data_IF_324958026125
#
_entry.id   IF_324958026125
#
_cell.length_a   1.000
_cell.length_b   1.000
_cell.length_c   1.000
_cell.angle_alpha   90.00
_cell.angle_beta   90.00
_cell.angle_gamma   90.00
#
_symmetry.space_group_name_H-M   'P 1'
#
loop_
_entity.id
_entity.type
_entity.pdbx_description
1 polymer ?
#
# COMPACT_ATOMS: atom_id res chain seq x y z
N UNK A 1 18.88 -19.32 7.22
CA UNK A 1 18.25 -19.99 8.37
C UNK A 1 16.52 -19.76 8.98
N UNK A 2 15.76 -20.09 9.01
CA UNK A 2 14.24 -20.26 9.11
C UNK A 2 14.51 -20.51 11.04
N UNK A 3 13.86 -19.42 11.77
CA UNK A 3 13.65 -20.01 12.79
C UNK A 3 11.83 -19.46 13.44
N UNK A 4 11.85 -20.05 14.07
CA UNK A 4 10.34 -20.07 14.35
C UNK A 4 10.46 -18.87 16.13
N UNK A 5 9.41 -17.94 16.15
CA UNK A 5 9.02 -16.66 16.64
C UNK A 5 7.66 -17.25 17.80
N UNK A 6 7.14 -17.42 18.93
CA UNK A 6 6.36 -17.68 19.19
C UNK A 6 5.93 -16.40 20.08
N UNK A 7 4.59 -15.99 20.19
CA UNK A 7 4.06 -14.48 20.74
C UNK A 7 2.82 -14.67 21.43
N UNK A 8 2.91 -14.21 23.11
CA UNK A 8 1.77 -14.06 23.53
C UNK A 8 1.22 -12.65 22.78
N UNK A 9 -0.25 -12.77 22.23
CA UNK A 9 -1.24 -11.51 22.36
C UNK A 9 -2.74 -12.14 22.60
N UNK A 10 -3.07 -11.62 22.70
CA UNK A 10 -4.62 -11.08 22.91
C UNK A 10 -5.45 -12.13 21.79
N UNK A 11 -6.40 -12.75 22.05
CA UNK A 11 -6.98 -13.67 21.32
C UNK A 11 -7.79 -12.87 19.77
N UNK A 12 -8.50 -11.64 20.09
CA UNK A 12 -9.51 -10.78 19.54
C UNK A 12 -7.98 -10.36 18.26
N UNK A 13 -7.10 -9.76 19.07
CA UNK A 13 -5.82 -9.63 18.07
C UNK A 13 -5.56 -10.13 17.24
N UNK A 14 -5.50 -11.82 17.42
CA UNK A 14 -4.60 -13.03 16.36
C UNK A 14 -6.02 -13.26 15.55
N UNK A 15 -7.71 -13.58 15.79
CA UNK A 15 -8.38 -13.34 14.81
C UNK A 15 -8.33 -12.42 13.83
N UNK A 16 -8.01 -11.02 14.02
CA UNK A 16 -8.78 -9.72 13.43
C UNK A 16 -7.17 -9.95 12.57
N UNK A 17 -6.04 -10.22 13.11
CA UNK A 17 -4.71 -10.45 12.67
C UNK A 17 -4.94 -11.41 11.19
N UNK A 18 -5.55 -12.81 11.84
CA UNK A 18 -5.76 -13.97 10.16
C UNK A 18 -7.25 -13.49 9.23
N UNK A 19 -7.82 -13.02 9.95
CA UNK A 19 -8.94 -12.15 8.76
C UNK A 19 -8.39 -11.21 7.86
N UNK A 20 -7.71 -10.55 8.27
CA UNK A 20 -7.18 -9.22 7.53
C UNK A 20 -5.75 -10.12 6.76
N UNK A 21 -5.02 -10.78 7.06
CA UNK A 21 -4.23 -11.76 6.36
C UNK A 21 -4.85 -12.30 4.70
N UNK A 22 -5.90 -13.13 5.24
CA UNK A 22 -6.93 -14.10 4.41
C UNK A 22 -7.54 -12.92 3.16
N UNK A 23 -7.86 -11.62 3.98
CA UNK A 23 -8.47 -10.37 2.92
C UNK A 23 -6.98 -10.32 1.94
N UNK A 24 -5.97 -9.75 2.09
CA UNK A 24 -4.95 -9.14 1.66
C UNK A 24 -4.07 -10.92 0.73
N UNK A 25 -4.76 -11.96 0.98
CA UNK A 25 -4.00 -12.80 0.45
C UNK A 25 -2.44 -13.59 0.59
N UNK A 26 -2.19 -12.79 2.03
CA UNK A 26 -0.65 -12.71 2.86
C UNK A 26 -1.19 -13.77 3.83
N UNK A 27 -0.01 -14.93 4.14
CA UNK A 27 0.46 -15.65 5.45
C UNK A 27 0.74 -14.33 6.52
N UNK A 28 0.03 -14.85 7.33
CA UNK A 28 -0.18 -14.30 8.51
C UNK A 28 2.02 -13.61 9.34
N UNK A 29 2.29 -15.24 8.80
CA UNK A 29 3.75 -15.18 8.99
C UNK A 29 4.88 -14.11 8.53
N UNK A 30 4.22 -13.78 7.22
CA UNK A 30 4.88 -13.03 6.32
C UNK A 30 4.67 -11.32 6.47
N UNK A 31 3.22 -11.15 6.88
CA UNK A 31 3.05 -10.04 7.18
C UNK A 31 3.63 -9.15 8.62
N UNK A 32 3.85 -10.24 9.64
CA UNK A 32 4.58 -10.27 10.63
C UNK A 32 6.47 -10.00 10.21
N UNK A 33 6.81 -10.79 9.77
CA UNK A 33 8.36 -10.79 9.15
C UNK A 33 8.42 -9.40 8.46
N UNK A 34 7.56 -8.79 7.54
CA UNK A 34 8.12 -7.83 6.73
C UNK A 34 7.63 -6.27 7.89
N UNK A 35 6.86 -6.30 8.77
CA UNK A 35 7.01 -5.34 9.44
C UNK A 35 7.95 -5.15 10.54
N UNK A 36 8.41 -6.81 11.36
CA UNK A 36 9.32 -6.83 11.95
C UNK A 36 11.03 -6.21 11.33
N UNK A 37 11.04 -6.35 9.63
CA UNK A 37 11.96 -5.85 8.40
C UNK A 37 12.06 -4.36 8.96
N UNK A 38 10.70 -3.88 8.81
CA UNK A 38 10.63 -2.85 8.48
C UNK A 38 11.19 -1.45 9.82
N UNK A 39 10.77 -1.97 10.74
CA UNK A 39 11.38 -1.44 11.93
C UNK A 39 12.31 -1.54 12.35
N UNK A 40 13.47 -2.57 12.52
CA UNK A 40 14.76 -3.22 12.16
C UNK A 40 15.81 -2.16 11.56
N UNK A 41 15.40 -1.79 10.10
CA UNK A 41 15.88 -1.20 9.31
C UNK A 41 16.32 0.13 9.64
N UNK A 42 15.85 0.32 10.58
CA UNK A 42 16.97 2.34 11.11
C UNK A 42 16.52 2.98 10.65
N UNK A 43 15.52 3.77 11.12
CA UNK A 43 15.27 5.22 10.58
C UNK A 43 16.45 5.89 9.19
N UNK A 44 15.32 5.52 8.00
CA UNK A 44 15.51 6.38 6.72
C UNK A 44 14.22 7.54 7.04
N UNK A 45 14.27 8.44 7.88
CA UNK A 45 13.26 9.75 8.08
C UNK A 45 13.66 10.56 6.71
N UNK A 46 14.02 9.79 5.43
CA UNK A 46 13.80 10.81 4.37
C UNK A 46 12.45 10.10 4.15
N UNK A 47 11.28 10.73 4.12
CA UNK A 47 9.92 10.70 2.71
C UNK A 47 10.27 9.65 1.64
N UNK A 48 11.02 8.56 1.51
CA UNK A 48 11.07 7.45 0.84
C UNK A 48 9.11 7.47 0.14
N UNK A 49 9.25 8.20 -1.02
CA UNK A 49 7.80 7.86 -1.44
C UNK A 49 7.69 5.58 -1.49
N UNK A 50 6.84 5.17 -0.82
CA UNK A 50 6.50 3.79 -0.61
C UNK A 50 6.98 3.33 -2.05
N UNK A 51 7.64 1.88 -2.38
CA UNK A 51 7.24 1.36 -3.69
C UNK A 51 5.78 1.16 -4.03
N UNK A 52 5.06 0.94 -4.12
CA UNK A 52 3.26 1.20 -4.21
C UNK A 52 3.09 3.13 -5.01
N UNK A 53 3.46 3.96 -4.18
CA UNK A 53 3.46 4.86 -4.60
C UNK A 53 4.35 5.52 -6.10
N UNK A 54 5.46 5.05 -5.47
CA UNK A 54 6.62 5.33 -6.62
C UNK A 54 5.84 4.46 -8.53
N UNK A 55 5.60 3.24 -8.21
CA UNK A 55 4.79 2.54 -9.24
C UNK A 55 3.55 3.28 -9.55
N UNK A 56 2.52 4.25 -8.80
CA UNK A 56 1.30 4.54 -9.06
C UNK A 56 2.08 6.47 -9.77
N UNK A 57 2.92 6.61 -9.05
CA UNK A 57 3.49 7.71 -9.97
C UNK A 57 4.25 8.20 -11.19
N UNK A 58 4.99 6.54 -10.96
CA UNK A 58 5.23 6.64 -13.26
C UNK A 58 4.31 6.54 -14.07
N UNK A 59 2.94 6.37 -13.24
CA UNK A 59 1.88 6.15 -14.68
C UNK A 59 0.89 6.85 -15.08
N UNK A 60 1.22 8.15 -14.60
CA UNK A 60 0.65 9.56 -15.29
C UNK A 60 1.75 10.23 -15.04
N UNK A 61 1.83 10.56 -16.56
CA UNK A 61 2.97 12.13 -16.62
C UNK A 61 2.46 13.30 -16.50
N UNK A 62 3.37 13.91 -16.08
CA UNK A 62 2.54 15.45 -15.35
C UNK A 62 2.24 16.30 -16.29
N UNK A 63 2.37 16.13 -17.56
CA UNK A 63 1.74 17.04 -18.70
C UNK A 63 0.55 16.50 -18.96
N UNK A 64 -0.23 15.48 -18.64
CA UNK A 64 -1.26 14.69 -19.39
C UNK A 64 -2.41 15.00 -18.44
N UNK A 65 -1.85 15.58 -17.20
CA UNK A 65 -3.44 16.02 -16.20
C UNK A 65 -3.78 17.05 -16.68
N UNK A 66 -3.19 18.22 -16.76
CA UNK A 66 -3.81 19.31 -17.63
C UNK A 66 -4.60 19.46 -18.60
N UNK A 67 -4.02 18.37 -19.92
CA UNK A 67 -4.58 18.02 -20.74
C UNK A 67 -5.77 16.88 -20.98
N UNK A 68 -5.58 16.33 -20.21
CA UNK A 68 -6.89 15.44 -19.61
C UNK A 68 -8.27 15.68 -18.70
N UNK A 69 -8.00 16.70 -18.03
CA UNK A 69 -8.85 17.88 -17.10
C UNK A 69 -9.54 18.69 -18.19
N UNK A 70 -8.98 19.27 -19.46
CA UNK A 70 -9.42 19.63 -20.83
C UNK A 70 -10.70 19.05 -21.05
N UNK A 71 -10.11 18.14 -21.74
CA UNK A 71 -11.31 16.66 -22.62
C UNK A 71 -11.91 16.52 -21.71
N UNK A 72 -11.42 16.49 -20.10
CA UNK A 72 -13.01 16.03 -19.58
C UNK A 72 -14.12 16.89 -19.07
N UNK A 73 -13.24 18.39 -19.51
CA UNK A 73 -14.54 19.84 -18.84
C UNK A 73 -15.42 19.46 -20.49
N UNK A 74 -14.80 19.72 -21.64
CA UNK A 74 -15.51 19.68 -22.81
C UNK A 74 -16.23 18.53 -23.00
N UNK A 75 -15.92 17.11 -22.49
CA UNK A 75 -17.07 15.95 -22.82
C UNK A 75 -18.03 16.18 -21.46
N UNK A 76 -17.76 16.89 -20.68
CA UNK A 76 -18.76 17.36 -19.77
C UNK A 76 -20.06 18.38 -19.97
N UNK A 77 -19.63 18.92 -21.12
CA UNK A 77 -20.16 20.25 -21.95
C UNK A 77 -20.55 19.54 -22.79
N UNK A 78 -20.20 19.03 -23.49
CA UNK A 78 -21.24 18.46 -24.39
C UNK A 78 -22.49 16.97 -23.97
N UNK A 79 -21.71 16.45 -23.39
CA UNK A 79 -23.02 15.42 -22.48
C UNK A 79 -24.21 16.35 -21.41
N UNK A 80 -24.29 17.25 -20.70
CA UNK A 80 -25.37 17.65 -20.68
C UNK A 80 -25.38 19.30 -21.22
N UNK A 81 -25.29 19.34 -22.77
CA UNK A 81 -25.74 20.01 -23.42
C UNK A 81 -26.97 19.35 -23.87
#
# INVERSE_FOLDING_TARGET
MQAKLTLSLEKEVIEHAKEFSRRQHKSLSKLVENYLRQITLGGSENEAITPLVSELSGVIEPGAVEKRKAEYAEFLTEKYR
#
